data_IF_632468837741
#
_entry.id   IF_632468837741
#
_cell.length_a   1.000
_cell.length_b   1.000
_cell.length_c   1.000
_cell.angle_alpha   90.00
_cell.angle_beta   90.00
_cell.angle_gamma   90.00
#
_symmetry.space_group_name_H-M   'P 1'
#
loop_
_entity.id
_entity.type
_entity.pdbx_description
1 polymer ?
#
# COMPACT_ATOMS: atom_id res chain seq x y z
N UNK A 1 -15.61 23.63 -35.36
CA UNK A 1 -14.77 24.11 -34.91
C UNK A 1 -14.94 24.29 -33.14
N UNK A 2 -16.68 24.65 -33.53
CA UNK A 2 -17.09 24.78 -31.82
C UNK A 2 -17.88 23.65 -31.16
N UNK A 3 -17.90 22.55 -32.02
CA UNK A 3 -18.09 20.89 -31.64
C UNK A 3 -16.90 20.38 -30.85
N UNK A 4 -16.51 19.98 -31.33
CA UNK A 4 -14.54 19.66 -31.03
C UNK A 4 -14.49 20.22 -29.52
N UNK A 5 -14.56 21.65 -29.50
CA UNK A 5 -14.53 22.10 -28.13
C UNK A 5 -15.09 22.14 -26.95
N UNK A 6 -16.97 21.67 -27.47
CA UNK A 6 -17.78 21.53 -26.35
C UNK A 6 -17.09 19.81 -25.88
N UNK A 7 -17.28 19.06 -27.08
CA UNK A 7 -16.74 17.63 -26.46
C UNK A 7 -15.59 17.31 -25.53
N UNK A 8 -14.47 18.11 -25.72
CA UNK A 8 -13.17 18.52 -25.24
C UNK A 8 -13.74 18.88 -23.88
N UNK A 9 -14.64 20.10 -23.33
CA UNK A 9 -14.93 20.42 -21.92
C UNK A 9 -15.58 19.73 -21.39
N UNK A 10 -16.24 19.03 -22.12
CA UNK A 10 -17.06 17.59 -21.34
C UNK A 10 -16.37 16.42 -21.06
N UNK A 11 -15.40 15.73 -21.92
CA UNK A 11 -14.50 15.17 -21.45
C UNK A 11 -13.31 15.22 -19.93
N UNK A 12 -12.93 16.74 -19.93
CA UNK A 12 -12.19 17.42 -19.03
C UNK A 12 -13.51 17.26 -17.54
N UNK A 13 -14.39 17.45 -17.96
CA UNK A 13 -15.13 17.29 -16.76
C UNK A 13 -15.43 16.22 -16.38
N UNK A 14 -15.97 15.15 -17.41
CA UNK A 14 -16.19 13.39 -16.98
C UNK A 14 -14.98 13.25 -16.17
N UNK A 15 -13.87 13.34 -16.58
CA UNK A 15 -12.17 13.19 -16.12
C UNK A 15 -12.52 13.84 -14.54
N UNK A 16 -12.31 14.87 -14.55
CA UNK A 16 -12.49 15.61 -12.98
C UNK A 16 -13.50 14.88 -12.50
N UNK A 17 -14.72 14.89 -12.84
CA UNK A 17 -15.80 14.40 -11.51
C UNK A 17 -15.11 12.90 -11.37
N UNK A 18 -14.68 12.13 -12.65
CA UNK A 18 -14.14 10.64 -11.90
C UNK A 18 -12.77 10.91 -11.15
N UNK A 19 -12.03 12.01 -11.19
CA UNK A 19 -10.61 12.69 -10.35
C UNK A 19 -11.48 12.69 -8.66
N UNK A 20 -12.71 13.80 -8.78
CA UNK A 20 -13.08 13.50 -7.69
C UNK A 20 -13.45 12.52 -6.40
N UNK A 21 -13.80 11.44 -7.22
CA UNK A 21 -14.11 10.13 -6.62
C UNK A 21 -12.58 9.11 -6.17
N UNK A 22 -11.69 8.96 -6.74
CA UNK A 22 -10.59 8.72 -6.36
C UNK A 22 -9.83 8.64 -5.16
N UNK A 23 -9.43 10.67 -5.10
CA UNK A 23 -9.03 10.47 -3.34
C UNK A 23 -9.64 10.13 -2.18
N UNK A 24 -10.65 9.51 -2.27
CA UNK A 24 -11.25 8.91 -1.48
C UNK A 24 -11.02 7.85 -0.59
N UNK A 25 -9.95 6.92 -1.79
CA UNK A 25 -10.10 5.67 -1.83
C UNK A 25 -8.08 5.42 -2.03
N UNK A 26 -7.40 6.36 -1.77
CA UNK A 26 -5.79 6.49 -1.58
C UNK A 26 -5.62 6.44 -0.32
N UNK A 27 -6.09 5.96 0.55
CA UNK A 27 -5.76 5.63 2.03
C UNK A 27 -4.87 4.98 2.15
N UNK A 28 -3.55 5.36 2.52
CA UNK A 28 -1.69 4.93 2.56
C UNK A 28 -2.46 3.82 3.54
N UNK A 29 -2.25 2.97 3.80
CA UNK A 29 -2.02 1.38 4.33
C UNK A 29 -0.82 2.15 5.56
N UNK A 30 -1.07 2.46 6.97
CA UNK A 30 -0.09 2.34 7.70
C UNK A 30 1.25 1.37 7.13
N UNK A 31 2.27 2.04 7.23
CA UNK A 31 3.48 1.27 6.95
C UNK A 31 3.96 -0.17 7.93
N UNK A 32 4.03 -1.07 7.48
CA UNK A 32 3.87 -2.80 8.48
C UNK A 32 2.58 -3.34 8.58
N UNK A 33 1.43 -2.78 7.61
CA UNK A 33 -0.07 -3.09 7.57
C UNK A 33 0.34 -4.19 6.28
N UNK A 34 0.94 -5.18 6.37
CA UNK A 34 1.25 -6.17 5.52
C UNK A 34 0.20 -6.98 4.84
N UNK A 35 -0.55 -7.06 5.76
CA UNK A 35 -2.24 -8.17 5.59
C UNK A 35 -3.11 -7.03 4.62
N UNK A 36 -3.03 -5.78 4.81
CA UNK A 36 -3.88 -5.02 4.25
C UNK A 36 -5.61 -4.60 5.36
N UNK A 37 -5.53 -5.19 6.17
CA UNK A 37 -6.17 -5.15 7.25
C UNK A 37 -6.82 -3.72 7.67
N UNK A 38 -6.03 -2.74 7.79
CA UNK A 38 -6.28 -1.51 8.13
C UNK A 38 -5.31 -1.44 9.53
N UNK A 39 -5.22 -1.82 10.00
CA UNK A 39 -4.28 -2.02 11.27
C UNK A 39 -2.83 -2.75 11.39
N UNK A 40 -1.79 -2.59 11.96
CA UNK A 40 -0.60 -2.65 12.31
C UNK A 40 -0.20 -3.52 12.99
N UNK A 41 -0.98 -5.11 13.00
CA UNK A 41 -1.35 -6.08 14.28
C UNK A 41 -0.29 -7.17 14.12
N UNK A 42 -0.55 -8.22 15.25
CA UNK A 42 0.31 -9.60 15.49
C UNK A 42 0.03 -10.35 14.07
N UNK A 43 -0.77 -9.92 13.31
CA UNK A 43 -0.98 -10.57 11.86
C UNK A 43 -0.26 -10.33 11.01
N UNK A 44 0.62 -9.01 10.87
CA UNK A 44 1.48 -8.56 10.11
C UNK A 44 2.57 -9.52 10.14
N UNK A 45 2.91 -9.52 11.80
CA UNK A 45 3.94 -9.61 12.24
C UNK A 45 4.46 -11.42 11.86
N UNK A 46 2.58 -12.09 11.74
CA UNK A 46 2.81 -13.60 11.61
C UNK A 46 3.12 -13.65 9.95
N UNK A 47 2.79 -12.95 8.94
CA UNK A 47 2.86 -12.88 7.84
C UNK A 47 4.53 -12.32 7.18
N UNK A 48 5.06 -11.38 7.84
CA UNK A 48 6.59 -11.02 8.19
C UNK A 48 7.35 -12.43 8.62
N UNK A 49 6.82 -12.66 9.31
CA UNK A 49 7.86 -14.11 10.08
C UNK A 49 7.67 -15.39 9.07
N UNK A 50 6.84 -15.65 8.63
CA UNK A 50 6.47 -16.62 7.16
C UNK A 50 7.66 -16.09 6.46
N UNK A 51 7.56 -14.62 5.90
CA UNK A 51 8.40 -14.64 4.88
C UNK A 51 9.92 -14.31 5.48
N UNK A 52 10.29 -14.39 6.80
CA UNK A 52 11.46 -14.01 7.32
C UNK A 52 12.96 -14.90 6.46
N UNK A 53 13.76 -13.87 6.65
CA UNK A 53 14.93 -15.08 5.59
C UNK A 53 14.79 -14.98 4.09
N UNK A 54 13.98 -14.24 3.26
CA UNK A 54 13.75 -14.52 1.97
C UNK A 54 14.17 -13.41 1.20
N UNK A 55 14.28 -13.72 0.06
CA UNK A 55 14.83 -13.15 -1.06
C UNK A 55 13.66 -12.91 -1.87
N UNK A 56 13.97 -11.79 -3.19
CA UNK A 56 13.59 -11.92 -4.89
C UNK A 56 14.09 -13.63 -5.69
N UNK A 57 12.99 -14.37 -5.87
CA UNK A 57 13.00 -15.83 -6.09
C UNK A 57 13.25 -16.81 -5.31
N UNK A 58 13.17 -16.58 -3.58
CA UNK A 58 12.42 -17.77 -2.75
C UNK A 58 11.51 -17.73 -2.46
N UNK A 59 10.77 -19.17 -2.25
CA UNK A 59 9.88 -19.80 -2.07
C UNK A 59 8.64 -19.50 -1.51
N UNK A 60 8.94 -18.08 -0.45
CA UNK A 60 8.55 -17.77 0.70
C UNK A 60 8.63 -16.50 0.61
N UNK A 61 9.15 -16.36 -0.70
CA UNK A 61 8.84 -14.76 -1.00
C UNK A 61 8.03 -13.84 -0.80
N UNK A 62 7.82 -12.63 0.35
CA UNK A 62 6.77 -11.97 -0.07
C UNK A 62 7.30 -10.10 0.27
N UNK A 63 7.26 -9.41 -1.36
CA UNK A 63 7.81 -8.23 -1.60
C UNK A 63 7.02 -7.12 -0.32
N UNK A 64 5.75 -7.55 -0.03
CA UNK A 64 4.98 -6.60 1.10
C UNK A 64 5.87 -7.02 2.50
N UNK A 65 6.88 -7.96 2.72
CA UNK A 65 7.76 -8.38 4.35
C UNK A 65 8.76 -8.06 4.10
N UNK A 66 9.09 -6.97 2.74
CA UNK A 66 10.22 -6.25 2.78
C UNK A 66 9.64 -4.55 2.93
N UNK A 67 10.20 -4.34 4.00
CA UNK A 67 9.46 -3.06 4.34
C UNK A 67 10.59 -1.79 4.06
N UNK A 68 11.55 -1.95 4.11
CA UNK A 68 12.66 -1.29 4.29
C UNK A 68 13.40 -1.45 2.06
N UNK A 69 12.55 -2.25 1.98
CA UNK A 69 12.49 -2.56 0.26
C UNK A 69 14.41 -2.88 -0.01
N UNK A 70 15.18 -3.87 0.55
CA UNK A 70 15.95 -3.86 0.65
C UNK A 70 16.84 -5.15 0.19
N UNK A 71 15.67 -5.78 -0.21
CA UNK A 71 15.87 -6.95 -1.04
C UNK A 71 15.90 -8.20 -0.37
N UNK A 72 15.79 -8.50 1.45
CA UNK A 72 15.59 -9.37 2.11
C UNK A 72 14.97 -9.19 2.92
N UNK A 73 14.38 -9.93 3.86
CA UNK A 73 12.56 -9.94 4.74
C UNK A 73 13.50 -10.35 6.06
N UNK A 74 14.13 -9.58 6.87
CA UNK A 74 15.11 -9.97 8.02
C UNK A 74 14.33 -9.13 9.29
N UNK A 75 15.47 -8.48 10.33
CA UNK A 75 15.02 -7.94 11.75
C UNK A 75 15.03 -6.32 11.28
N UNK A 76 15.28 -5.75 10.50
CA UNK A 76 14.96 -4.35 10.22
C UNK A 76 13.53 -4.01 9.69
N UNK A 77 12.93 -5.01 8.83
CA UNK A 77 11.47 -5.16 8.47
C UNK A 77 10.59 -5.28 9.90
N UNK A 78 11.20 -6.22 10.53
CA UNK A 78 10.36 -6.59 12.01
C UNK A 78 10.35 -5.17 12.76
N UNK A 79 11.66 -4.59 13.09
CA UNK A 79 11.78 -3.36 13.41
C UNK A 79 10.68 -2.42 13.17
N UNK A 80 10.80 -2.06 12.02
CA UNK A 80 9.82 -1.07 10.89
C UNK A 80 8.70 -1.70 11.64
N UNK A 81 7.82 -2.86 11.51
CA UNK A 81 6.57 -3.26 11.60
C UNK A 81 6.52 -2.70 13.08
N UNK A 82 7.60 -3.19 14.27
CA UNK A 82 7.09 -3.04 15.60
C UNK A 82 7.25 -1.55 15.92
N UNK A 83 7.73 -0.49 15.29
CA UNK A 83 7.85 1.09 15.36
C UNK A 83 6.19 1.34 14.83
N UNK A 84 5.61 0.66 14.36
CA UNK A 84 4.20 1.57 13.65
C UNK A 84 3.14 0.78 14.31
N UNK A 85 3.33 -0.29 14.94
CA UNK A 85 2.49 -1.22 15.42
C UNK A 85 1.23 -0.38 16.94
N UNK A 86 0.52 -1.42 16.32
CA UNK A 86 -1.33 -0.30 16.50
C UNK A 86 -1.28 0.43 15.64
N UNK A 87 -0.52 1.17 14.74
CA UNK A 87 -1.05 2.26 13.57
C UNK A 87 -2.46 1.49 12.83
N UNK A 88 -3.58 2.64 13.05
CA UNK A 88 -4.56 2.43 12.20
C UNK A 88 -4.93 3.29 10.82
N UNK A 89 -5.46 2.69 10.15
CA UNK A 89 -5.86 3.71 9.30
C UNK A 89 -7.09 4.63 8.92
N UNK A 90 -6.45 5.71 9.54
CA UNK A 90 -7.49 6.70 9.87
C UNK A 90 -9.05 7.36 8.33
N UNK A 91 -9.42 7.39 8.79
CA UNK A 91 -10.40 7.86 7.64
C UNK A 91 -10.33 9.36 7.06
#
# INVERSE_FOLDING_TARGET
MRTKMVILSFLILLLAVLGLSVSSVYCCYPVGDIDRNGVVDMRDLAVLARAFGSYPGASNWNPKADLNQDGVVNMRDAAILLDNFGDTMTP
#
